data_IF_246208760267
#
_entry.id   IF_246208760267
#
_cell.length_a   1.000
_cell.length_b   1.000
_cell.length_c   1.000
_cell.angle_alpha   90.00
_cell.angle_beta   90.00
_cell.angle_gamma   90.00
#
_symmetry.space_group_name_H-M   'P 1'
#
loop_
_entity.id
_entity.type
_entity.pdbx_description
1 polymer ?
#
# COMPACT_ATOMS: atom_id res chain seq x y z
N UNK A 1 15.23 15.85 28.29
CA UNK A 1 15.30 15.12 28.00
C UNK A 1 13.47 15.13 27.73
N UNK A 2 13.20 15.10 26.09
CA UNK A 2 11.61 15.28 25.58
C UNK A 2 10.85 13.54 26.20
N UNK A 3 10.42 13.60 26.87
CA UNK A 3 9.30 12.20 26.91
C UNK A 3 8.48 12.49 25.82
N UNK A 4 7.88 11.67 25.09
CA UNK A 4 7.00 11.39 24.61
C UNK A 4 5.44 10.37 24.80
N UNK A 5 5.16 10.25 25.99
CA UNK A 5 4.51 9.77 27.25
C UNK A 5 5.53 8.03 27.71
N UNK A 6 5.25 6.72 26.43
CA UNK A 6 5.94 5.58 26.91
C UNK A 6 6.63 5.72 25.60
N UNK A 7 6.95 6.59 24.85
CA UNK A 7 7.90 6.66 23.43
C UNK A 7 8.94 7.44 23.50
N UNK A 8 10.08 7.13 23.81
CA UNK A 8 11.35 7.47 23.31
C UNK A 8 12.61 6.93 22.68
N UNK A 9 11.98 8.34 21.48
CA UNK A 9 12.95 7.57 20.15
C UNK A 9 14.34 7.73 19.93
N UNK A 10 14.65 8.43 21.45
CA UNK A 10 16.35 8.63 21.35
C UNK A 10 17.14 6.95 21.80
N UNK A 11 15.99 6.24 22.60
CA UNK A 11 16.49 4.80 23.16
C UNK A 11 16.87 4.10 21.84
N UNK A 12 16.48 4.55 20.68
CA UNK A 12 16.45 3.39 19.14
C UNK A 12 17.68 4.18 18.44
N UNK A 13 18.38 5.04 19.00
CA UNK A 13 19.22 5.68 18.00
C UNK A 13 20.74 5.56 18.96
N UNK A 14 21.82 5.34 18.33
CA UNK A 14 23.12 4.90 18.93
C UNK A 14 23.78 6.86 18.73
N UNK A 15 22.90 7.49 18.04
CA UNK A 15 23.96 9.32 17.99
C UNK A 15 22.55 9.79 18.31
N UNK A 16 23.19 10.60 19.44
CA UNK A 16 22.34 12.29 19.64
C UNK A 16 22.61 13.36 19.41
N UNK A 17 23.82 13.42 19.01
CA UNK A 17 24.10 14.25 17.36
C UNK A 17 23.70 13.78 16.22
N UNK A 18 23.60 15.10 15.37
CA UNK A 18 23.39 14.27 13.87
C UNK A 18 23.91 15.71 12.76
N UNK A 19 24.55 14.90 12.00
CA UNK A 19 25.03 15.93 10.48
C UNK A 19 24.39 16.66 10.23
N UNK A 20 24.44 17.87 9.91
CA UNK A 20 23.70 18.75 9.41
C UNK A 20 23.77 18.67 7.62
N UNK A 21 24.43 17.86 7.42
CA UNK A 21 24.51 17.35 5.51
C UNK A 21 22.88 17.10 5.13
N UNK A 22 21.88 16.27 6.14
CA UNK A 22 21.04 16.08 5.73
C UNK A 22 19.52 17.49 5.52
N UNK A 23 19.97 18.45 6.18
CA UNK A 23 19.39 19.75 6.65
C UNK A 23 19.69 20.37 5.34
N UNK A 24 20.63 20.71 5.10
CA UNK A 24 21.39 21.58 4.33
C UNK A 24 20.65 20.68 2.51
N UNK A 25 21.42 19.36 2.27
CA UNK A 25 20.09 19.02 1.02
C UNK A 25 18.70 19.13 0.95
N UNK A 26 18.19 18.85 2.02
CA UNK A 26 16.96 19.06 2.14
C UNK A 26 16.39 21.15 1.75
N UNK A 27 17.32 21.51 2.54
CA UNK A 27 17.21 23.21 2.21
C UNK A 27 17.60 23.52 0.61
N UNK A 28 18.93 22.82 0.45
CA UNK A 28 19.35 23.20 -1.09
C UNK A 28 18.20 22.40 -2.30
N UNK A 29 17.45 21.65 -2.35
CA UNK A 29 16.55 20.77 -2.89
C UNK A 29 15.27 21.57 -2.59
N UNK A 30 14.69 21.96 -1.32
CA UNK A 30 13.73 22.97 -1.69
C UNK A 30 14.18 24.67 -1.92
N UNK A 31 15.12 25.03 -2.11
CA UNK A 31 15.82 26.35 -3.10
C UNK A 31 15.64 25.71 -4.51
N UNK A 32 15.87 24.82 -4.91
CA UNK A 32 16.41 24.28 -5.95
C UNK A 32 14.75 24.28 -7.10
N UNK A 33 13.86 23.55 -6.66
CA UNK A 33 12.82 23.15 -6.99
C UNK A 33 11.56 24.44 -7.02
N UNK A 34 11.67 24.92 -5.60
CA UNK A 34 11.04 25.74 -5.10
C UNK A 34 9.45 25.27 -4.98
N UNK A 35 8.33 25.91 -4.93
CA UNK A 35 7.23 25.49 -4.82
C UNK A 35 6.87 25.03 -5.64
N UNK A 36 6.99 25.66 -6.83
CA UNK A 36 6.24 24.86 -8.27
C UNK A 36 6.62 23.97 -8.62
N UNK A 37 8.32 23.81 -8.65
CA UNK A 37 8.93 22.55 -8.83
C UNK A 37 8.28 21.39 -7.34
N UNK A 38 8.29 21.11 -6.59
CA UNK A 38 7.46 20.01 -5.53
C UNK A 38 6.13 19.94 -5.89
N UNK A 39 5.27 20.97 -6.39
CA UNK A 39 3.96 21.03 -6.96
C UNK A 39 3.45 19.79 -7.98
N UNK A 40 5.17 20.25 -9.30
CA UNK A 40 4.92 19.26 -10.25
C UNK A 40 5.00 17.79 -9.59
N UNK A 41 6.07 17.49 -9.18
CA UNK A 41 6.97 16.57 -9.09
C UNK A 41 5.65 15.57 -7.57
N UNK A 42 5.45 16.25 -6.79
CA UNK A 42 3.93 15.85 -6.18
C UNK A 42 2.78 15.49 -6.77
N UNK A 43 2.32 16.34 -7.62
CA UNK A 43 1.10 16.38 -8.57
C UNK A 43 1.42 15.29 -9.45
N UNK A 44 2.67 15.03 -9.91
CA UNK A 44 3.07 13.35 -11.00
C UNK A 44 2.52 12.47 -9.99
N UNK A 45 3.09 12.41 -8.58
CA UNK A 45 3.04 11.03 -7.62
C UNK A 45 1.84 10.70 -7.37
N UNK A 46 0.81 11.96 -7.23
CA UNK A 46 -0.59 11.59 -6.95
C UNK A 46 -1.23 11.15 -8.41
N UNK A 47 -1.06 11.48 -9.38
CA UNK A 47 -1.71 11.25 -10.71
C UNK A 47 -1.26 9.36 -11.42
N UNK A 48 0.48 9.68 -10.36
CA UNK A 48 0.41 8.14 -11.15
C UNK A 48 -0.40 6.96 -9.77
N UNK A 49 -0.54 7.39 -8.64
CA UNK A 49 -1.41 6.62 -7.65
C UNK A 49 -3.23 6.53 -8.30
N UNK A 50 -3.44 7.62 -8.65
CA UNK A 50 -5.21 7.51 -9.55
C UNK A 50 -4.87 6.65 -10.54
N UNK A 51 -3.39 6.33 -11.50
CA UNK A 51 -3.89 5.18 -12.26
C UNK A 51 -3.66 4.04 -11.87
N UNK A 52 -2.90 3.94 -10.59
CA UNK A 52 -3.20 2.71 -10.11
C UNK A 52 -4.40 2.19 -9.19
N UNK A 53 -4.83 3.08 -8.92
CA UNK A 53 -6.57 3.43 -8.25
C UNK A 53 -7.43 2.78 -9.21
N UNK A 54 -7.32 3.48 -10.38
CA UNK A 54 -8.05 2.79 -11.69
C UNK A 54 -7.91 1.81 -12.56
N UNK A 55 -6.62 0.74 -12.15
CA UNK A 55 -6.87 -0.25 -12.74
C UNK A 55 -7.38 -0.86 -11.32
N UNK A 56 -7.17 -0.98 -10.64
CA UNK A 56 -7.61 -1.58 -9.65
C UNK A 56 -8.94 -1.96 -9.67
N UNK A 57 -9.89 -0.65 -9.68
CA UNK A 57 -11.25 -0.39 -10.33
C UNK A 57 -11.79 -1.09 -11.51
N UNK A 58 -10.97 -1.38 -12.31
CA UNK A 58 -11.38 -1.92 -13.40
C UNK A 58 -10.71 -3.27 -13.47
N UNK A 59 -10.68 -3.89 -12.73
CA UNK A 59 -10.08 -5.09 -12.16
C UNK A 59 -11.49 -6.24 -11.41
N UNK A 60 -12.02 -7.01 -11.62
CA UNK A 60 -13.28 -7.64 -10.82
C UNK A 60 -12.31 -8.73 -9.64
N UNK A 61 -11.29 -8.89 -9.43
CA UNK A 61 -11.04 -9.28 -8.38
C UNK A 61 -10.13 -8.84 -7.54
N UNK A 62 -10.01 -7.16 -7.61
CA UNK A 62 -9.32 -6.38 -6.47
C UNK A 62 -9.88 -5.06 -6.34
N UNK A 63 -10.13 -4.41 -5.72
CA UNK A 63 -10.54 -3.34 -4.81
C UNK A 63 -9.67 -1.99 -4.32
N UNK A 64 -10.08 -1.14 -4.19
CA UNK A 64 -9.14 -0.32 -3.55
C UNK A 64 -9.89 -0.10 -2.05
N UNK A 65 -9.38 0.40 -1.05
CA UNK A 65 -10.38 0.29 0.46
C UNK A 65 -9.84 1.25 1.04
N UNK A 66 -9.20 2.49 0.37
CA UNK A 66 -9.49 3.89 0.98
C UNK A 66 -10.16 4.62 0.99
N UNK A 67 -10.68 5.06 2.13
CA UNK A 67 -12.12 6.30 2.34
C UNK A 67 -11.79 7.77 1.71
N UNK A 68 -10.64 7.89 1.70
CA UNK A 68 -10.05 9.60 0.56
C UNK A 68 -9.19 8.61 0.13
N UNK A 69 -8.93 9.59 -1.51
CA UNK A 69 -7.93 9.33 -2.57
C UNK A 69 -7.04 10.52 -2.50
N UNK A 70 -6.72 11.72 -1.56
CA UNK A 70 -5.69 12.54 -1.74
C UNK A 70 -4.44 12.73 -2.27
N UNK A 71 -3.74 11.44 -1.47
CA UNK A 71 -2.20 11.22 -1.39
C UNK A 71 -1.82 10.15 -2.48
N UNK A 72 -0.53 9.83 -2.36
CA UNK A 72 0.34 8.94 -3.03
C UNK A 72 0.32 7.63 -2.75
N UNK A 73 -0.28 6.87 -1.51
CA UNK A 73 -0.70 5.99 -0.58
C UNK A 73 -1.98 5.55 -1.36
N UNK A 74 -2.20 3.73 -1.86
CA UNK A 74 -3.29 2.99 -2.15
C UNK A 74 -3.27 2.02 -1.07
N UNK A 75 -4.54 2.04 -0.31
CA UNK A 75 -4.55 0.99 0.19
C UNK A 75 -5.53 -0.41 -0.76
N UNK A 76 -5.42 -1.42 -0.60
CA UNK A 76 -6.38 -2.01 -1.47
C UNK A 76 -6.06 -3.72 -1.35
N UNK A 77 -7.00 -4.48 -1.60
CA UNK A 77 -7.22 -6.01 -0.85
C UNK A 77 -7.43 -6.37 -3.18
N UNK A 78 -7.34 -7.64 -2.81
CA UNK A 78 -7.22 -8.45 -3.70
C UNK A 78 -8.46 -10.24 -3.72
N UNK A 79 -8.98 -10.41 -4.26
CA UNK A 79 -9.84 -12.06 -3.89
C UNK A 79 -9.37 -13.03 -5.01
N UNK A 80 -9.62 -14.30 -4.36
CA UNK A 80 -9.90 -15.33 -5.28
C UNK A 80 -10.81 -15.09 -7.09
N UNK A 81 -10.54 -16.22 -7.61
CA UNK A 81 -11.28 -15.98 -8.63
C UNK A 81 -12.83 -16.13 -8.83
N UNK A 82 -13.41 -15.45 -9.58
CA UNK A 82 -14.71 -15.46 -9.61
C UNK A 82 -15.59 -14.83 -8.28
N UNK A 83 -14.60 -14.01 -7.41
CA UNK A 83 -15.47 -13.32 -6.35
C UNK A 83 -15.21 -12.15 -6.68
N UNK A 84 -16.59 -11.07 -6.97
CA UNK A 84 -16.33 -9.66 -7.10
C UNK A 84 -16.00 -8.85 -5.73
N UNK A 85 -14.64 -8.52 -6.03
CA UNK A 85 -13.98 -7.64 -5.18
C UNK A 85 -14.54 -7.09 -4.53
N UNK A 86 -15.15 -5.86 -4.70
CA UNK A 86 -15.97 -4.43 -4.11
C UNK A 86 -17.35 -5.29 -3.59
N UNK A 87 -18.03 -6.15 -3.81
CA UNK A 87 -19.07 -6.62 -3.46
C UNK A 87 -19.31 -7.00 -1.92
N UNK A 88 -17.72 -8.05 -2.14
CA UNK A 88 -17.36 -9.03 -1.48
C UNK A 88 -16.42 -7.91 0.34
N UNK A 89 -15.84 -7.18 -0.45
CA UNK A 89 -15.33 -6.27 0.84
C UNK A 89 -15.95 -5.26 1.19
N UNK A 90 -17.49 -4.77 0.47
CA UNK A 90 -18.44 -4.14 0.85
C UNK A 90 -19.17 -5.08 2.26
N UNK A 91 -19.53 -6.37 1.38
CA UNK A 91 -20.14 -7.47 2.74
C UNK A 91 -19.10 -7.34 4.36
N UNK A 92 -18.10 -7.51 3.72
CA UNK A 92 -17.07 -8.06 4.80
C UNK A 92 -16.93 -6.66 5.99
N UNK A 93 -17.07 -5.80 5.26
CA UNK A 93 -16.69 -4.41 6.02
C UNK A 93 -18.18 -3.95 6.84
N UNK A 94 -19.38 -4.38 6.26
CA UNK A 94 -20.46 -3.68 7.11
C UNK A 94 -21.51 -4.88 7.37
N UNK A 95 -20.96 -5.99 6.91
CA UNK A 95 -21.82 -7.38 7.62
C UNK A 95 -21.39 -7.65 8.97
N UNK A 96 -22.12 -7.70 10.36
CA UNK A 96 -21.88 -7.85 11.33
C UNK A 96 -21.77 -9.71 11.58
N UNK A 97 -21.89 -10.18 10.57
CA UNK A 97 -21.69 -11.70 10.47
C UNK A 97 -20.77 -11.93 9.62
N UNK A 98 -19.95 -10.95 8.73
CA UNK A 98 -18.99 -11.60 8.16
C UNK A 98 -17.50 -12.08 8.42
N UNK A 99 -17.93 -12.02 9.50
CA UNK A 99 -16.15 -12.32 10.85
C UNK A 99 -15.42 -13.53 10.13
N UNK A 100 -16.30 -14.65 9.68
CA UNK A 100 -15.98 -16.08 9.12
C UNK A 100 -14.80 -15.74 7.90
N UNK A 101 -15.92 -14.70 6.14
CA UNK A 101 -15.13 -14.66 5.27
C UNK A 101 -14.11 -13.62 5.21
N UNK A 102 -14.07 -12.32 6.11
CA UNK A 102 -13.26 -11.85 6.47
C UNK A 102 -12.07 -12.50 6.87
N UNK A 103 -12.03 -13.41 8.07
CA UNK A 103 -10.62 -13.70 8.08
C UNK A 103 -9.91 -15.05 7.27
N UNK A 104 -11.01 -15.40 5.97
CA UNK A 104 -10.15 -15.86 5.22
C UNK A 104 -9.85 -14.89 4.04
N UNK A 105 -10.69 -14.19 3.83
CA UNK A 105 -10.01 -13.06 2.97
C UNK A 105 -8.71 -12.44 3.12
N UNK A 106 -8.48 -12.08 4.92
CA UNK A 106 -7.29 -11.52 5.20
C UNK A 106 -6.12 -12.52 5.09
N UNK A 107 -6.41 -14.15 5.04
CA UNK A 107 -5.41 -14.82 4.97
C UNK A 107 -4.96 -15.11 3.63
N UNK A 108 -5.97 -14.57 2.64
CA UNK A 108 -5.66 -14.85 1.41
C UNK A 108 -5.07 -13.83 1.11
N UNK A 109 -5.19 -12.49 1.57
CA UNK A 109 -3.92 -11.40 0.99
C UNK A 109 -3.09 -11.17 1.98
N UNK A 110 -3.11 -11.78 3.16
CA UNK A 110 -1.24 -12.23 3.54
C UNK A 110 -0.55 -13.22 2.83
N UNK A 111 -1.25 -13.83 2.68
CA UNK A 111 -0.37 -15.25 1.10
C UNK A 111 -0.03 -14.34 0.13
N UNK A 112 -1.17 -13.41 -0.35
CA UNK A 112 -0.76 -12.65 -1.50
C UNK A 112 0.98 -12.05 -1.17
N UNK A 113 0.51 -11.07 -0.38
CA UNK A 113 1.68 -10.42 0.17
C UNK A 113 2.88 -11.40 0.57
N UNK A 114 3.05 -12.54 0.98
CA UNK A 114 4.26 -13.10 1.04
C UNK A 114 4.83 -13.56 -0.09
N UNK A 115 3.66 -13.67 -1.48
CA UNK A 115 4.34 -14.51 -3.00
C UNK A 115 4.38 -13.41 -3.14
N UNK A 116 4.46 -11.77 -3.43
CA UNK A 116 4.90 -11.18 -4.04
C UNK A 116 6.16 -10.36 -3.39
N UNK A 117 5.92 -10.74 -1.64
CA UNK A 117 7.47 -9.96 -1.51
C UNK A 117 8.87 -11.22 -1.87
N UNK A 118 8.09 -12.35 -1.78
CA UNK A 118 8.89 -13.43 -2.78
C UNK A 118 9.78 -13.40 -3.94
N UNK A 119 9.27 -12.40 -4.72
CA UNK A 119 8.70 -12.13 -6.03
C UNK A 119 9.78 -11.22 -5.89
N UNK A 120 9.84 -9.84 -5.47
CA UNK A 120 10.50 -9.02 -5.27
C UNK A 120 11.64 -9.61 -4.91
N UNK A 121 12.13 -10.49 -3.83
CA UNK A 121 13.55 -10.87 -3.53
C UNK A 121 13.60 -11.66 -4.56
N UNK A 122 13.59 -11.92 -5.54
CA UNK A 122 14.40 -12.99 -6.85
C UNK A 122 13.98 -11.62 -8.18
N UNK A 123 14.02 -10.19 -7.39
CA UNK A 123 14.28 -9.21 -8.72
C UNK A 123 12.87 -9.14 -9.91
N UNK A 124 12.32 -9.50 -9.79
CA UNK A 124 10.84 -10.02 -10.35
C UNK A 124 9.42 -9.44 -10.17
N UNK A 125 9.67 -8.21 -8.93
CA UNK A 125 8.51 -7.86 -8.29
C UNK A 125 8.51 -6.14 -8.15
N UNK A 126 7.16 -5.29 -7.15
CA UNK A 126 7.28 -4.37 -6.65
C UNK A 126 7.27 -4.54 -5.34
N UNK A 127 7.74 -3.60 -4.57
CA UNK A 127 7.85 -3.60 -3.05
C UNK A 127 6.66 -2.93 -2.78
N UNK A 128 5.89 -3.47 -2.08
CA UNK A 128 4.58 -3.16 -1.36
C UNK A 128 4.57 -2.98 0.18
N UNK A 129 3.91 -2.91 1.10
CA UNK A 129 3.94 -3.14 2.31
C UNK A 129 2.06 -3.54 2.64
N UNK A 130 2.30 -3.91 4.00
CA UNK A 130 0.94 -4.27 4.16
C UNK A 130 0.46 -3.95 5.59
N UNK A 131 -0.67 -3.60 5.80
CA UNK A 131 -1.22 -3.31 7.03
C UNK A 131 -2.41 -4.24 7.60
N UNK A 132 -2.01 -5.06 8.77
CA UNK A 132 -2.55 -5.75 9.24
C UNK A 132 -3.73 -5.03 9.82
N UNK A 133 -4.51 -4.25 10.44
CA UNK A 133 -4.77 -3.52 10.61
C UNK A 133 -5.48 -2.05 10.03
N UNK A 134 -6.09 -1.97 9.13
CA UNK A 134 -6.33 -0.86 8.53
C UNK A 134 -7.64 -0.21 9.08
N UNK A 135 -8.96 -0.58 9.54
CA UNK A 135 -10.26 -0.30 10.31
C UNK A 135 -10.67 -1.42 10.66
N UNK A 136 -11.14 -1.57 11.71
CA UNK A 136 -12.37 -2.86 12.54
C UNK A 136 -13.37 -2.46 11.35
N UNK A 137 -13.98 -4.06 10.64
CA UNK A 137 -15.28 -4.20 10.49
C UNK A 137 -16.26 -4.00 11.33
N UNK A 138 -17.56 -4.32 10.67
CA UNK A 138 -18.81 -4.52 11.92
C UNK A 138 -18.99 -5.57 12.62
N UNK A 139 -18.36 -6.49 12.14
CA UNK A 139 -17.82 -7.71 12.97
C UNK A 139 -17.01 -7.96 13.82
N UNK A 140 -15.82 -6.62 13.94
CA UNK A 140 -15.21 -6.40 15.28
C UNK A 140 -13.69 -7.06 14.51
N UNK A 141 -13.94 -7.23 13.65
CA UNK A 141 -12.43 -7.95 13.29
C UNK A 141 -11.77 -6.52 12.33
N UNK A 142 -10.01 -6.88 12.38
CA UNK A 142 -9.42 -6.12 11.62
C UNK A 142 -9.40 -6.31 10.24
N UNK A 143 -9.28 -5.03 9.45
CA UNK A 143 -9.14 -5.16 7.84
C UNK A 143 -8.02 -5.23 7.50
N UNK A 144 -7.15 -6.47 6.84
CA UNK A 144 -5.85 -6.20 6.14
C UNK A 144 -5.76 -5.96 5.16
N UNK A 145 -5.05 -4.89 4.46
CA UNK A 145 -5.15 -4.54 3.27
C UNK A 145 -3.62 -4.51 2.94
N UNK A 146 -3.36 -4.29 1.52
CA UNK A 146 -1.50 -4.32 0.74
C UNK A 146 -1.61 -2.74 0.78
N UNK A 147 -0.56 -2.11 0.79
CA UNK A 147 -0.64 -0.58 0.60
C UNK A 147 1.03 -0.57 -0.44
N UNK A 148 0.31 -0.14 -1.39
CA UNK A 148 1.23 0.63 -2.24
C UNK A 148 1.24 2.24 -2.15
N UNK A 149 2.81 2.26 -2.19
CA UNK A 149 2.98 4.04 -1.96
C UNK A 149 4.16 4.41 -3.30
N UNK A 150 3.35 5.40 -3.98
CA UNK A 150 3.87 6.22 -4.90
C UNK A 150 5.27 7.16 -4.40
N UNK A 151 6.23 7.01 -4.47
CA UNK A 151 7.65 7.58 -3.68
C UNK A 151 8.44 8.06 -4.80
N UNK A 152 8.60 7.68 -5.79
CA UNK A 152 9.90 7.73 -6.95
C UNK A 152 9.01 8.87 -8.05
N UNK A 153 9.78 10.03 -8.38
CA UNK A 153 9.50 10.91 -9.57
C UNK A 153 9.56 10.37 -10.70
N UNK A 154 10.09 8.92 -10.85
CA UNK A 154 10.67 8.62 -11.90
C UNK A 154 9.42 7.45 -12.60
N UNK A 155 8.52 7.12 -11.81
CA UNK A 155 7.26 5.86 -12.17
C UNK A 155 6.47 6.11 -13.26
N UNK A 156 6.13 5.79 -13.88
CA UNK A 156 5.32 5.63 -15.49
C UNK A 156 3.98 5.47 -15.38
N UNK A 157 3.25 5.28 -16.24
CA UNK A 157 2.42 4.46 -15.94
C UNK A 157 2.73 2.99 -16.19
N UNK A 158 3.62 2.69 -16.97
CA UNK A 158 4.02 1.34 -17.24
C UNK A 158 4.29 0.17 -15.88
N UNK A 159 4.79 0.85 -15.05
CA UNK A 159 5.00 0.75 -13.70
C UNK A 159 3.64 0.23 -12.79
N UNK A 160 2.62 1.05 -12.90
CA UNK A 160 1.59 0.20 -12.46
C UNK A 160 0.99 -0.53 -13.45
N UNK A 161 0.69 -0.71 -15.05
CA UNK A 161 0.50 -2.19 -15.21
C UNK A 161 1.29 -2.90 -14.87
N UNK A 162 2.74 -3.00 -14.92
CA UNK A 162 3.80 -4.22 -14.00
C UNK A 162 3.32 -4.49 -13.03
N UNK A 163 2.82 -3.20 -11.79
CA UNK A 163 2.41 -3.81 -10.54
C UNK A 163 1.03 -4.79 -10.47
N UNK A 164 -0.21 -4.45 -11.49
CA UNK A 164 -1.23 -5.14 -11.88
C UNK A 164 -1.03 -6.53 -12.29
N UNK A 165 0.02 -6.39 -12.95
CA UNK A 165 0.49 -8.00 -14.09
C UNK A 165 0.98 -8.85 -12.67
N UNK A 166 2.20 -8.34 -11.62
CA UNK A 166 3.09 -8.89 -10.77
C UNK A 166 1.65 -9.70 -9.77
N UNK A 167 0.82 -8.64 -9.24
CA UNK A 167 -0.27 -9.09 -8.25
C UNK A 167 -1.23 -10.17 -9.13
N UNK A 168 -1.49 -10.75 -10.39
CA UNK A 168 -1.96 -11.24 -11.01
C UNK A 168 -1.22 -12.54 -10.96
N UNK A 169 0.38 -12.63 -11.23
CA UNK A 169 1.46 -13.60 -11.14
C UNK A 169 1.01 -14.19 -10.17
N UNK A 170 0.74 -13.36 -8.78
CA UNK A 170 1.10 -13.54 -7.41
C UNK A 170 -0.37 -14.25 -7.55
N UNK A 171 -1.37 -13.96 -7.31
CA UNK A 171 -2.79 -14.77 -7.07
C UNK A 171 -2.83 -16.26 -8.03
N UNK A 172 -2.52 -16.15 -9.18
CA UNK A 172 -2.24 -17.19 -10.07
C UNK A 172 -1.80 -18.53 -9.07
N UNK A 173 -0.26 -17.93 -8.59
CA UNK A 173 0.65 -19.17 -7.81
C UNK A 173 0.18 -19.53 -6.63
N UNK A 174 -0.78 -18.74 -5.74
CA UNK A 174 -1.08 -18.92 -4.25
C UNK A 174 -2.70 -19.63 -4.76
N UNK A 175 -3.60 -19.44 -5.93
CA UNK A 175 -4.28 -20.44 -6.44
C UNK A 175 -4.16 -21.84 -6.67
N UNK A 176 -2.98 -22.58 -7.31
CA UNK A 176 -2.18 -23.84 -7.73
C UNK A 176 -1.97 -24.22 -6.72
N UNK A 177 -1.96 -23.52 -5.60
CA UNK A 177 -1.48 -24.41 -3.86
C UNK A 177 -2.41 -24.51 -3.38
N UNK A 178 -4.07 -24.09 -3.05
CA UNK A 178 -5.17 -24.17 -2.52
C UNK A 178 -5.51 -25.72 -3.22
#
# INVERSE_FOLDING_TARGET
LFQFGHYHPGVFTLETSRSGGSVLAALANLKLFGKEGYRALLGHLVTMAEVLRRRLDEHPAMCQVNDYNYGPVTLFRAYPDGVNANEAFSDELCNPQAAQSLRQSNAYNQKLFDELHRQMEQEEGFALSLTSHYRTAACGEPVLALKSFVMSPFVEEKHMQGLIACIEKARLAIGRTA
#
